data_IF_389995423284
#
_entry.id   IF_389995423284
#
_cell.length_a   1.000
_cell.length_b   1.000
_cell.length_c   1.000
_cell.angle_alpha   90.00
_cell.angle_beta   90.00
_cell.angle_gamma   90.00
#
_symmetry.space_group_name_H-M   'P 1'
#
loop_
_entity.id
_entity.type
_entity.pdbx_description
1 polymer ?
#
# COMPACT_ATOMS: atom_id res chain seq x y z
N UNK A 1 6.65 29.94 -75.91
CA UNK A 1 7.00 29.37 -76.89
C UNK A 1 8.23 28.23 -76.27
N UNK A 2 8.32 27.28 -75.61
CA UNK A 2 8.02 25.64 -76.34
C UNK A 2 7.39 24.45 -75.86
N UNK A 3 6.39 23.80 -75.75
CA UNK A 3 6.30 22.56 -75.35
C UNK A 3 7.29 21.68 -74.92
N UNK A 4 7.43 20.65 -74.26
CA UNK A 4 7.71 19.26 -74.08
C UNK A 4 7.27 18.58 -73.45
N UNK A 5 6.31 17.50 -73.53
CA UNK A 5 5.67 16.72 -72.94
C UNK A 5 6.98 15.33 -73.35
N UNK A 6 7.25 15.03 -72.05
CA UNK A 6 8.03 13.03 -72.12
C UNK A 6 7.19 12.28 -71.16
N UNK A 7 6.11 11.79 -71.58
CA UNK A 7 6.00 9.87 -71.32
C UNK A 7 6.40 9.51 -70.23
N UNK A 8 5.05 8.94 -69.31
CA UNK A 8 4.95 8.35 -68.57
C UNK A 8 5.78 6.90 -68.15
N UNK A 9 5.89 6.52 -67.64
CA UNK A 9 5.80 5.02 -66.60
C UNK A 9 5.56 4.96 -65.46
N UNK A 10 4.57 4.16 -65.09
CA UNK A 10 4.18 4.04 -63.89
C UNK A 10 4.51 2.55 -63.63
N UNK A 11 5.27 2.82 -62.71
CA UNK A 11 6.18 1.40 -61.53
C UNK A 11 4.96 0.99 -60.60
N UNK A 12 4.24 0.08 -60.56
CA UNK A 12 3.35 -0.02 -59.54
C UNK A 12 4.15 -1.18 -58.83
N UNK A 13 4.70 -0.68 -57.68
CA UNK A 13 5.73 -1.46 -56.42
C UNK A 13 4.62 -2.28 -56.02
N UNK A 14 4.47 -3.60 -55.93
CA UNK A 14 3.79 -4.74 -55.50
C UNK A 14 4.53 -5.12 -54.01
N UNK A 15 3.81 -4.29 -53.12
CA UNK A 15 4.85 -4.87 -51.46
C UNK A 15 3.90 -5.79 -51.46
N UNK A 16 4.49 -6.90 -51.44
CA UNK A 16 4.28 -7.64 -50.45
C UNK A 16 4.26 -7.55 -49.15
N UNK A 17 3.21 -7.29 -48.36
CA UNK A 17 2.94 -7.66 -47.25
C UNK A 17 3.67 -8.69 -46.41
N UNK A 18 4.60 -9.04 -45.82
CA UNK A 18 4.91 -9.72 -45.38
C UNK A 18 4.34 -9.90 -44.15
N UNK A 19 3.03 -11.05 -43.92
CA UNK A 19 2.53 -11.10 -42.01
C UNK A 19 3.61 -12.14 -41.52
N UNK A 20 4.32 -10.81 -40.70
CA UNK A 20 5.00 -11.88 -39.65
C UNK A 20 4.03 -11.29 -38.40
N UNK A 21 3.54 -12.68 -38.15
CA UNK A 21 2.81 -13.37 -36.84
C UNK A 21 3.37 -13.09 -35.85
N UNK A 22 3.82 -11.96 -35.11
CA UNK A 22 4.18 -11.76 -33.32
C UNK A 22 3.62 -13.36 -33.19
N UNK A 23 4.38 -14.47 -32.53
CA UNK A 23 4.74 -15.15 -32.12
C UNK A 23 4.82 -15.25 -30.55
N UNK A 24 4.56 -14.03 -30.16
CA UNK A 24 4.59 -13.90 -28.56
C UNK A 24 2.74 -13.08 -27.74
N UNK A 25 2.20 -12.69 -28.61
CA UNK A 25 0.82 -12.50 -27.91
C UNK A 25 -0.02 -14.05 -27.68
N UNK A 26 0.89 -14.20 -26.46
CA UNK A 26 0.16 -15.19 -25.62
C UNK A 26 -1.79 -13.99 -25.35
N UNK A 27 -2.92 -14.75 -25.54
CA UNK A 27 -4.15 -13.95 -25.07
C UNK A 27 -3.82 -14.01 -23.67
N UNK A 28 -3.78 -13.13 -22.96
CA UNK A 28 -4.19 -12.78 -21.09
C UNK A 28 -5.40 -12.95 -20.84
N UNK A 29 -5.47 -14.38 -20.36
CA UNK A 29 -6.68 -14.70 -19.99
C UNK A 29 -7.34 -14.13 -18.85
N UNK A 30 -7.95 -12.99 -19.61
CA UNK A 30 -8.89 -12.36 -18.56
C UNK A 30 -10.18 -12.69 -17.93
N UNK A 31 -9.75 -13.49 -17.05
CA UNK A 31 -10.73 -14.16 -15.43
C UNK A 31 -9.86 -14.03 -14.55
N UNK A 32 -10.02 -12.94 -14.12
CA UNK A 32 -10.34 -12.49 -12.67
C UNK A 32 -11.21 -11.55 -12.94
N UNK A 33 -12.57 -12.12 -11.88
CA UNK A 33 -13.20 -11.01 -11.18
C UNK A 33 -13.13 -9.79 -10.81
N UNK A 34 -14.12 -8.74 -11.42
CA UNK A 34 -13.20 -7.33 -10.76
C UNK A 34 -13.64 -6.80 -9.87
N UNK A 35 -12.41 -7.31 -8.80
CA UNK A 35 -12.83 -6.66 -7.70
C UNK A 35 -11.82 -5.72 -7.37
N UNK A 36 -13.23 -4.68 -6.55
CA UNK A 36 -12.80 -3.35 -6.76
C UNK A 36 -11.41 -3.20 -6.08
N UNK A 37 -10.20 -2.71 -6.50
CA UNK A 37 -9.08 -2.95 -6.65
C UNK A 37 -8.74 -1.08 -6.01
N UNK A 38 -8.70 -0.95 -4.69
CA UNK A 38 -8.26 0.33 -3.95
C UNK A 38 -7.33 0.66 -3.86
N UNK A 39 -6.55 1.31 -4.77
CA UNK A 39 -5.02 2.10 -4.46
C UNK A 39 -4.88 2.15 -3.30
N UNK A 40 -4.23 2.48 -2.49
CA UNK A 40 -4.05 2.44 -0.98
C UNK A 40 -3.18 4.23 -1.20
N UNK A 41 -4.10 4.97 -0.58
CA UNK A 41 -3.15 6.32 -0.68
C UNK A 41 -2.33 6.64 -0.09
N UNK A 42 -1.35 7.41 -1.00
CA UNK A 42 -0.02 7.71 -0.56
C UNK A 42 0.04 8.68 0.68
N UNK A 43 0.84 9.14 1.54
CA UNK A 43 0.56 10.06 2.28
C UNK A 43 2.46 10.02 3.29
N UNK A 44 2.77 11.23 3.61
CA UNK A 44 3.71 11.51 4.50
C UNK A 44 3.67 11.98 5.71
N UNK A 45 4.05 10.90 6.51
CA UNK A 45 4.22 11.64 8.56
C UNK A 45 5.81 11.38 8.97
N UNK A 46 5.97 11.88 10.33
CA UNK A 46 7.66 11.76 10.65
C UNK A 46 7.43 10.58 11.72
N UNK A 47 8.53 9.82 11.71
CA UNK A 47 8.82 8.75 12.74
C UNK A 47 9.22 9.19 13.79
N UNK A 48 9.56 8.84 14.93
CA UNK A 48 9.63 8.72 16.39
C UNK A 48 10.89 10.07 16.30
N UNK A 49 12.09 9.90 15.66
CA UNK A 49 13.40 10.61 15.47
C UNK A 49 13.29 11.92 14.45
N UNK A 50 11.69 11.92 13.88
CA UNK A 50 11.55 13.15 12.86
C UNK A 50 12.16 12.82 11.48
N UNK A 51 12.00 11.84 10.89
CA UNK A 51 12.72 11.77 9.88
C UNK A 51 11.12 11.69 8.95
N UNK A 52 10.87 11.81 7.87
CA UNK A 52 9.74 12.15 6.65
C UNK A 52 9.84 10.36 6.29
N UNK A 53 8.97 9.91 6.65
CA UNK A 53 8.25 8.22 5.97
C UNK A 53 6.78 8.66 5.20
N UNK A 54 7.62 8.41 3.23
CA UNK A 54 6.26 8.44 2.84
C UNK A 54 5.46 7.12 2.91
N UNK A 55 4.48 6.60 2.50
CA UNK A 55 4.09 5.31 2.06
C UNK A 55 4.59 4.44 0.95
N UNK A 56 5.02 5.45 0.23
CA UNK A 56 5.51 5.01 -1.09
C UNK A 56 7.11 4.07 -0.49
N UNK A 57 7.51 4.61 -0.04
CA UNK A 57 8.85 3.91 0.71
C UNK A 57 8.33 2.09 0.58
N UNK A 58 7.58 1.50 1.24
CA UNK A 58 6.81 0.52 1.36
C UNK A 58 6.27 -0.23 0.14
N UNK A 59 6.42 0.55 -1.14
CA UNK A 59 6.42 -0.36 -2.46
C UNK A 59 7.18 -1.39 -2.58
N UNK A 60 6.39 -2.67 -3.23
CA UNK A 60 6.82 -4.35 -3.11
C UNK A 60 6.84 -4.79 -2.03
N UNK A 61 6.59 -4.09 -1.01
CA UNK A 61 6.11 -4.82 0.12
C UNK A 61 4.50 -5.24 0.53
N UNK A 62 4.89 -6.13 1.82
CA UNK A 62 3.06 -6.46 2.09
C UNK A 62 3.24 -5.48 3.47
N UNK A 63 2.05 -4.95 3.35
CA UNK A 63 1.66 -3.98 4.73
C UNK A 63 0.67 -3.84 5.10
N UNK A 64 0.78 -4.31 6.91
CA UNK A 64 -0.29 -3.99 7.79
C UNK A 64 0.07 -2.45 8.22
N UNK A 65 -1.18 -1.73 7.35
CA UNK A 65 -1.10 -0.38 8.08
C UNK A 65 -2.27 -0.43 9.27
N UNK A 66 -1.53 0.30 10.98
CA UNK A 66 -2.89 0.37 11.70
C UNK A 66 -2.86 1.67 12.23
N UNK A 67 -4.09 1.89 12.32
CA UNK A 67 -4.31 3.47 13.02
C UNK A 67 -4.84 2.83 14.44
N UNK A 68 -4.07 3.98 15.25
CA UNK A 68 -4.08 2.82 16.61
C UNK A 68 -3.64 4.26 17.46
N UNK A 69 -3.75 4.22 19.09
CA UNK A 69 -3.28 4.99 20.03
C UNK A 69 -2.41 4.36 21.65
N UNK A 70 -2.31 5.34 22.20
CA UNK A 70 -1.20 4.57 23.59
C UNK A 70 -2.28 4.53 24.45
N UNK A 71 -3.33 4.85 24.30
CA UNK A 71 -4.43 5.59 25.27
C UNK A 71 -5.26 4.24 24.77
N UNK A 72 -5.89 3.61 23.43
CA UNK A 72 -6.63 2.62 23.22
C UNK A 72 -6.31 1.29 23.75
N UNK A 73 -7.22 1.17 24.78
CA UNK A 73 -6.83 -0.74 25.60
C UNK A 73 -7.36 -1.47 24.75
N UNK A 74 -8.34 -1.95 23.83
CA UNK A 74 -8.19 -3.04 22.52
C UNK A 74 -6.69 -2.81 21.58
N UNK A 75 -6.14 -1.52 21.36
CA UNK A 75 -5.15 -1.59 20.79
C UNK A 75 -3.90 -2.07 21.30
N UNK A 76 -3.93 -1.97 22.24
CA UNK A 76 -3.08 -2.65 23.16
C UNK A 76 -3.07 -4.27 23.61
N UNK A 77 -3.81 -4.72 23.49
CA UNK A 77 -4.15 -5.97 22.79
C UNK A 77 -3.46 -6.42 22.26
N UNK A 78 -3.69 -5.60 20.82
CA UNK A 78 -2.91 -6.38 19.59
C UNK A 78 -1.47 -6.11 19.55
N UNK A 79 -0.69 -5.29 19.82
CA UNK A 79 0.53 -5.42 20.07
C UNK A 79 1.24 -6.11 20.13
N UNK A 80 1.43 -7.40 20.90
CA UNK A 80 1.77 -8.53 21.28
C UNK A 80 2.01 -9.41 19.71
N UNK A 81 0.59 -9.76 19.30
CA UNK A 81 0.73 -10.10 17.65
C UNK A 81 1.55 -9.47 16.30
N UNK A 82 1.25 -8.09 16.48
CA UNK A 82 2.08 -6.99 15.79
C UNK A 82 3.69 -7.73 15.92
N UNK A 83 3.95 -7.82 16.87
CA UNK A 83 5.22 -7.47 17.24
C UNK A 83 5.89 -9.13 16.53
N UNK A 84 5.33 -10.25 17.27
CA UNK A 84 4.91 -11.56 16.67
C UNK A 84 5.48 -11.93 14.91
N UNK A 85 4.41 -10.83 14.36
CA UNK A 85 3.87 -10.88 12.95
C UNK A 85 5.48 -10.52 12.41
N UNK A 86 6.00 -9.22 13.22
CA UNK A 86 6.76 -8.80 12.71
C UNK A 86 8.70 -9.48 12.52
N UNK A 87 8.80 -10.16 13.39
CA UNK A 87 9.53 -11.10 13.92
C UNK A 87 9.72 -11.98 12.57
N UNK A 88 8.59 -12.52 12.59
CA UNK A 88 8.43 -13.92 11.85
C UNK A 88 8.59 -13.71 10.39
N UNK A 89 8.05 -12.29 9.53
CA UNK A 89 7.48 -12.22 8.58
C UNK A 89 8.15 -11.16 8.06
N UNK A 90 9.06 -10.21 8.37
CA UNK A 90 10.14 -9.01 7.98
C UNK A 90 10.94 -9.29 6.93
N UNK A 91 11.29 -10.72 7.07
CA UNK A 91 12.62 -11.13 6.00
C UNK A 91 11.60 -11.44 4.47
N UNK A 92 10.69 -11.78 4.81
CA UNK A 92 9.36 -12.34 4.11
C UNK A 92 9.21 -11.14 2.81
N UNK A 93 9.15 -9.64 3.14
CA UNK A 93 8.91 -8.52 2.84
C UNK A 93 7.33 -7.75 3.57
N UNK A 94 7.10 -8.43 5.08
CA UNK A 94 5.75 -7.67 5.95
C UNK A 94 6.82 -6.61 6.39
N UNK A 95 5.98 -5.29 6.03
CA UNK A 95 6.19 -4.15 7.03
C UNK A 95 4.63 -4.04 8.09
N UNK A 96 5.04 -3.54 9.03
CA UNK A 96 3.66 -3.14 10.21
C UNK A 96 4.54 -1.62 10.12
N UNK A 97 2.69 -0.70 10.27
CA UNK A 97 3.19 0.41 10.09
C UNK A 97 1.91 1.00 10.45
N UNK A 98 2.57 1.80 11.72
CA UNK A 98 1.87 2.23 13.17
C UNK A 98 1.44 3.54 12.67
N UNK A 99 -0.03 3.97 12.79
CA UNK A 99 -0.12 5.25 12.50
C UNK A 99 -0.95 5.70 14.09
N UNK A 100 0.05 7.13 14.75
CA UNK A 100 -0.29 6.91 15.90
C UNK A 100 -1.27 8.33 16.31
N UNK A 101 -2.09 8.16 16.82
CA UNK A 101 -3.48 9.30 16.70
C UNK A 101 -3.62 9.47 18.15
N UNK A 102 -2.97 11.33 18.42
CA UNK A 102 -3.60 11.52 19.58
C UNK A 102 -2.66 11.42 21.20
N UNK A 103 -1.69 10.45 20.35
CA UNK A 103 -0.65 9.94 21.72
C UNK A 103 0.55 10.86 22.72
N UNK A 104 0.18 12.15 22.32
CA UNK A 104 1.43 12.86 22.51
C UNK A 104 2.33 12.99 21.69
N UNK A 105 3.81 13.79 22.03
CA UNK A 105 4.66 14.20 21.91
C UNK A 105 5.89 12.27 21.22
N UNK A 106 7.09 12.50 20.59
CA UNK A 106 7.35 11.61 19.88
C UNK A 106 8.22 10.92 20.88
N UNK A 107 8.89 11.59 22.09
CA UNK A 107 9.46 10.66 23.25
C UNK A 107 8.15 10.36 24.19
N UNK A 108 7.03 10.71 24.00
CA UNK A 108 6.08 9.59 25.24
C UNK A 108 5.74 8.65 24.24
N UNK A 109 5.46 8.56 22.80
CA UNK A 109 5.44 7.16 22.41
C UNK A 109 6.42 6.59 21.77
N UNK A 110 7.46 6.74 22.10
CA UNK A 110 8.67 6.47 22.32
C UNK A 110 8.85 5.46 23.56
N UNK A 111 8.56 6.14 24.48
CA UNK A 111 8.65 5.31 25.41
C UNK A 111 7.67 4.22 26.49
N UNK A 112 6.62 4.72 25.35
CA UNK A 112 5.55 3.50 25.31
C UNK A 112 6.18 2.19 24.65
N UNK A 113 6.46 2.46 23.49
CA UNK A 113 6.84 1.49 22.78
C UNK A 113 7.93 0.53 23.01
N UNK A 114 8.91 1.24 23.67
CA UNK A 114 10.15 0.68 24.79
C UNK A 114 9.30 -0.39 25.46
N UNK A 115 8.53 0.38 26.32
CA UNK A 115 7.99 -0.35 27.38
C UNK A 115 6.85 -2.08 26.85
N UNK A 116 5.88 -1.87 25.88
CA UNK A 116 5.47 -2.67 25.18
C UNK A 116 6.38 -3.47 23.89
N UNK A 117 7.61 -3.22 24.23
CA UNK A 117 8.73 -4.30 22.46
C UNK A 117 8.11 -3.71 21.58
N UNK A 118 7.60 -2.82 21.11
CA UNK A 118 7.02 -2.37 20.08
C UNK A 118 8.29 -2.82 18.88
N UNK A 119 8.45 -3.27 17.84
CA UNK A 119 9.44 -3.38 16.82
C UNK A 119 9.33 -3.29 15.24
N UNK A 120 8.20 -2.45 15.02
CA UNK A 120 7.48 -2.16 13.77
C UNK A 120 7.57 -0.43 13.63
N UNK A 121 7.93 -0.08 12.49
CA UNK A 121 7.66 1.35 12.05
C UNK A 121 6.02 1.56 13.27
N UNK A 122 6.45 3.02 13.91
CA UNK A 122 6.11 3.85 14.33
C UNK A 122 6.13 5.43 13.59
N UNK A 123 4.60 5.96 13.00
CA UNK A 123 4.64 7.17 12.55
C UNK A 123 3.61 7.96 13.20
N UNK A 124 3.75 9.49 13.46
CA UNK A 124 3.18 10.42 14.21
C UNK A 124 3.26 11.55 13.04
N UNK A 125 2.43 12.84 13.60
CA UNK A 125 2.07 14.09 13.18
C UNK A 125 3.78 14.45 13.05
N UNK A 126 4.04 15.28 11.73
CA UNK A 126 5.15 16.31 11.63
C UNK A 126 4.57 17.57 12.44
N UNK A 127 3.73 17.89 12.49
CA UNK A 127 3.86 19.27 13.08
C UNK A 127 2.19 18.98 13.74
N UNK A 128 1.17 19.10 13.15
CA UNK A 128 -0.41 18.79 13.93
C UNK A 128 -1.42 18.60 12.86
N UNK A 129 -1.64 16.93 13.48
CA UNK A 129 -3.28 16.73 13.16
C UNK A 129 -2.83 16.05 11.54
N UNK A 130 -1.74 15.83 10.71
CA UNK A 130 -1.67 15.19 9.62
C UNK A 130 -1.91 13.52 9.44
N UNK A 131 -1.94 12.77 10.84
CA UNK A 131 -1.94 11.22 11.55
C UNK A 131 -4.11 11.40 10.95
N UNK A 132 -4.19 12.61 11.22
CA UNK A 132 -5.88 12.93 11.53
C UNK A 132 -6.39 13.11 9.81
N UNK A 133 -5.46 13.29 9.17
CA UNK A 133 -5.77 14.24 7.57
C UNK A 133 -5.56 12.33 7.08
N UNK A 134 -4.41 11.60 7.46
CA UNK A 134 -4.16 10.35 6.39
C UNK A 134 -5.57 9.41 7.22
N UNK A 135 -6.06 9.32 8.21
CA UNK A 135 -7.11 8.67 8.74
C UNK A 135 -8.21 9.24 7.89
N UNK A 136 -8.50 10.71 7.66
CA UNK A 136 -9.87 10.76 6.54
C UNK A 136 -9.48 10.41 5.58
N UNK A 137 -8.07 10.38 4.99
CA UNK A 137 -8.08 10.00 3.64
C UNK A 137 -8.59 8.36 3.33
N UNK A 138 -7.90 7.81 3.76
CA UNK A 138 -7.84 6.17 3.85
C UNK A 138 -9.81 5.56 4.06
N UNK A 139 -10.21 6.47 5.18
CA UNK A 139 -11.53 6.41 5.44
C UNK A 139 -12.34 6.78 3.91
N UNK A 140 -12.08 7.59 3.20
CA UNK A 140 -12.45 8.31 2.26
C UNK A 140 -12.29 7.37 0.87
N UNK A 141 -11.22 6.63 0.87
CA UNK A 141 -10.46 5.83 -0.61
C UNK A 141 -11.08 4.44 -0.25
N UNK A 142 -12.09 3.91 0.89
CA UNK A 142 -12.49 2.64 1.16
C UNK A 142 -14.13 3.16 1.38
N UNK A 143 -14.16 4.43 1.08
CA UNK A 143 -16.10 4.43 1.11
C UNK A 143 -16.81 4.20 2.83
N UNK A 144 -15.86 4.21 3.55
CA UNK A 144 -16.31 4.13 5.02
C UNK A 144 -15.25 5.03 6.17
N UNK A 145 -15.56 5.93 6.59
CA UNK A 145 -15.02 6.84 7.44
C UNK A 145 -14.26 5.67 8.62
N UNK A 146 -13.15 6.17 8.84
CA UNK A 146 -12.58 5.29 10.54
C UNK A 146 -13.44 5.84 11.67
N UNK A 147 -13.79 5.39 12.37
CA UNK A 147 -14.42 6.06 13.27
C UNK A 147 -14.31 5.33 14.35
N UNK A 148 -13.51 4.42 14.61
CA UNK A 148 -12.46 3.83 15.85
C UNK A 148 -11.19 3.28 16.02
N UNK A 149 -10.90 3.46 16.56
CA UNK A 149 -9.30 2.45 16.75
C UNK A 149 -9.44 0.82 17.39
N UNK A 150 -8.44 -0.37 17.41
CA UNK A 150 -7.52 -0.08 16.11
C UNK A 150 -8.30 -0.35 14.60
N UNK A 151 -7.72 0.09 13.91
CA UNK A 151 -8.28 -0.19 12.07
C UNK A 151 -7.19 -0.20 11.45
N UNK A 152 -7.09 -1.46 10.90
CA UNK A 152 -5.82 -2.22 10.10
C UNK A 152 -6.28 -2.48 9.02
N UNK A 153 -5.46 -1.71 7.99
CA UNK A 153 -5.38 -2.54 6.45
C UNK A 153 -4.32 -3.47 6.10
N UNK A 154 -4.70 -4.36 5.57
CA UNK A 154 -3.76 -5.15 4.50
C UNK A 154 -3.36 -4.81 3.58
N UNK A 155 -2.29 -3.99 2.85
CA UNK A 155 -2.23 -3.46 1.65
C UNK A 155 -0.84 -4.65 0.61
N UNK A 156 -1.19 -5.21 -0.62
CA UNK A 156 -0.24 -5.86 -0.92
C UNK A 156 1.06 -5.26 -1.53
N UNK A 157 1.67 -5.71 -2.14
CA UNK A 157 3.12 -5.53 -2.68
C UNK A 157 2.66 -4.40 -3.71
N UNK A 158 1.81 -4.67 -4.54
CA UNK A 158 1.17 -3.80 -5.76
C UNK A 158 0.33 -2.62 -5.51
N UNK A 159 0.46 -2.01 -3.60
CA UNK A 159 0.35 -1.31 -3.30
C UNK A 159 -1.47 -1.24 -3.30
N UNK A 160 -2.23 -2.12 -3.38
CA UNK A 160 -4.11 -2.11 -3.27
C UNK A 160 -3.97 -2.64 -1.80
N UNK A 161 -5.51 -1.90 -1.62
CA UNK A 161 -6.01 -2.37 0.15
C UNK A 161 -6.83 -3.98 -0.13
N UNK A 162 -6.19 -4.67 0.27
CA UNK A 162 -6.79 -6.21 0.22
C UNK A 162 -7.43 -6.62 1.47
N UNK A 163 -7.77 -6.01 2.50
CA UNK A 163 -8.52 -5.93 3.62
C UNK A 163 -8.68 -4.73 4.51
N UNK A 164 -9.85 -4.85 5.14
CA UNK A 164 -10.02 -3.83 6.15
C UNK A 164 -10.51 -3.90 7.73
N UNK A 165 -9.53 -4.30 8.69
CA UNK A 165 -10.28 -4.93 9.60
C UNK A 165 -10.61 -3.53 10.87
N UNK A 166 -11.64 -3.73 11.41
CA UNK A 166 -11.73 -2.98 12.35
C UNK A 166 -12.07 -3.72 13.93
N UNK A 167 -12.16 -3.09 14.85
CA UNK A 167 -10.97 -3.65 16.14
C UNK A 167 -9.76 -4.83 16.10
N UNK A 168 -9.54 -5.20 17.10
CA UNK A 168 -8.27 -5.45 17.49
C UNK A 168 -8.53 -7.53 16.76
N UNK A 169 -7.32 -8.09 16.44
CA UNK A 169 -7.59 -9.73 15.32
C UNK A 169 -5.89 -10.30 16.16
N UNK A 170 -6.22 -11.16 16.32
CA UNK A 170 -5.16 -12.14 16.23
C UNK A 170 -3.94 -12.35 15.62
N UNK A 171 -2.72 -12.96 15.88
CA UNK A 171 -1.77 -13.26 14.74
C UNK A 171 -2.37 -14.27 13.91
N UNK A 172 -3.22 -15.13 14.13
CA UNK A 172 -3.77 -16.17 13.38
C UNK A 172 -4.72 -15.56 12.26
N UNK A 173 -5.61 -14.32 12.47
CA UNK A 173 -6.12 -13.98 11.94
C UNK A 173 -5.43 -13.43 10.39
N UNK A 174 -4.85 -11.97 10.98
CA UNK A 174 -3.85 -11.48 10.01
C UNK A 174 -2.83 -12.68 9.08
N UNK A 175 -2.37 -13.41 9.48
CA UNK A 175 -1.53 -14.33 9.23
C UNK A 175 -2.15 -15.13 7.77
N UNK A 176 -3.52 -15.57 8.18
CA UNK A 176 -4.32 -16.69 7.16
C UNK A 176 -4.43 -15.66 5.92
N UNK A 177 -4.75 -14.07 6.06
CA UNK A 177 -5.40 -13.21 5.12
C UNK A 177 -4.00 -12.73 4.73
N UNK A 178 -2.73 -12.36 5.20
CA UNK A 178 -1.34 -12.37 4.57
C UNK A 178 -0.92 -13.56 3.82
N UNK A 179 -1.03 -14.17 4.39
CA UNK A 179 0.05 -15.52 3.36
C UNK A 179 -0.20 -15.58 2.52
N UNK A 180 -1.16 -14.97 1.73
CA UNK A 180 -1.46 -15.04 -0.46
C UNK A 180 -0.24 -13.96 -0.70
N UNK A 181 -0.01 -13.21 -0.13
CA UNK A 181 0.92 -11.97 -0.76
C UNK A 181 2.06 -11.90 0.02
N UNK A 182 2.54 -13.16 1.13
CA UNK A 182 4.04 -13.19 1.47
C UNK A 182 4.72 -14.00 0.52
#
# INVERSE_FOLDING_TARGET
MIKGQICGKSFAINARRSNSVNKWSKPVQKNKKQENTIVAPDFTLADLEGNLVSMNQFQGKVVLLNFWGTWCGPCRVEIPDFVKLSEKYKVQGLEIVGVTLTSGPPNRISSFADQWGINYTLLTDINKNETQSVTALYGQATGKRITGVPTTFLIDRDGYIRQKYVGPRSEDVFYRDLKPYL
#
